data_IF_503678817831
#
_entry.id   IF_503678817831
#
_cell.length_a   1.000
_cell.length_b   1.000
_cell.length_c   1.000
_cell.angle_alpha   90.00
_cell.angle_beta   90.00
_cell.angle_gamma   90.00
#
_symmetry.space_group_name_H-M   'P 1'
#
loop_
_entity.id
_entity.type
_entity.pdbx_description
1 polymer ?
#
# COMPACT_ATOMS: atom_id res chain seq x y z
N UNK A 1 16.49 -9.08 13.81
CA UNK A 1 17.33 -9.26 12.34
C UNK A 1 18.21 -8.11 12.57
N UNK A 2 20.06 -8.10 12.75
CA UNK A 2 20.58 -7.54 12.12
C UNK A 2 20.88 -7.12 10.36
N UNK A 3 21.02 -6.25 10.31
CA UNK A 3 21.20 -6.09 8.54
C UNK A 3 22.52 -6.47 8.32
N UNK A 4 22.96 -6.71 7.20
CA UNK A 4 23.97 -7.52 6.65
C UNK A 4 25.04 -6.48 6.29
N UNK A 5 24.99 -5.22 7.00
CA UNK A 5 25.94 -4.18 6.47
C UNK A 5 27.45 -4.70 6.68
N UNK A 6 28.37 -4.49 5.90
CA UNK A 6 29.75 -4.26 6.14
C UNK A 6 30.54 -3.90 7.27
N UNK A 7 31.18 -4.95 8.27
CA UNK A 7 31.86 -4.32 9.89
C UNK A 7 31.70 -2.58 9.87
N UNK A 8 32.85 -2.14 8.69
CA UNK A 8 33.16 -0.78 8.60
C UNK A 8 31.60 0.03 8.22
N UNK A 9 30.69 -0.70 7.57
CA UNK A 9 29.89 0.23 7.32
C UNK A 9 28.51 0.45 8.52
N UNK A 10 27.70 -0.39 9.13
CA UNK A 10 27.02 -0.76 9.83
C UNK A 10 26.43 0.61 10.04
N UNK A 11 27.26 1.55 10.75
CA UNK A 11 26.54 2.54 11.14
C UNK A 11 26.49 4.01 10.17
N UNK A 12 26.91 3.67 8.72
CA UNK A 12 26.81 4.83 7.54
C UNK A 12 25.61 4.69 7.20
N UNK A 13 24.87 6.22 7.47
CA UNK A 13 23.64 6.43 7.25
C UNK A 13 23.19 6.03 5.70
N UNK A 14 22.08 5.80 5.57
CA UNK A 14 20.99 5.80 4.12
C UNK A 14 20.67 6.57 3.86
N UNK A 15 20.71 6.81 2.29
CA UNK A 15 20.34 8.06 1.52
C UNK A 15 19.44 7.74 0.94
N UNK A 16 18.28 8.34 0.97
CA UNK A 16 16.27 7.94 0.42
C UNK A 16 16.60 8.91 -0.32
N UNK A 17 16.35 8.94 -2.05
CA UNK A 17 16.17 9.66 -2.77
C UNK A 17 14.54 9.67 -3.25
N UNK A 18 13.68 10.33 -3.21
CA UNK A 18 12.58 10.09 -3.54
C UNK A 18 12.07 11.45 -4.48
N UNK A 19 11.91 10.99 -6.03
CA UNK A 19 11.22 11.93 -7.22
C UNK A 19 10.04 11.21 -7.34
N UNK A 20 9.40 12.91 -7.45
CA UNK A 20 7.70 12.68 -8.01
C UNK A 20 7.67 13.96 -9.02
N UNK A 21 6.07 14.06 -9.81
CA UNK A 21 5.80 14.63 -10.83
C UNK A 21 5.82 15.92 -9.85
N UNK A 22 5.82 16.49 -8.26
CA UNK A 22 5.85 17.34 -7.28
C UNK A 22 7.09 17.35 -6.66
N UNK A 23 8.15 17.10 -7.56
CA UNK A 23 9.66 17.73 -6.89
C UNK A 23 10.09 16.63 -6.18
N UNK A 24 10.93 16.84 -5.56
CA UNK A 24 12.12 15.67 -4.93
C UNK A 24 12.38 16.10 -3.43
N UNK A 25 12.16 14.50 -2.81
CA UNK A 25 12.61 14.67 -1.42
C UNK A 25 13.71 13.82 -0.95
N UNK A 26 14.81 13.92 -0.45
CA UNK A 26 15.87 13.45 -0.09
C UNK A 26 16.23 13.26 1.67
N UNK A 27 15.95 12.26 2.04
CA UNK A 27 16.20 11.76 3.52
C UNK A 27 17.29 11.15 3.93
N UNK A 28 17.63 11.21 4.99
CA UNK A 28 19.24 10.57 5.65
C UNK A 28 18.62 10.02 6.64
N UNK A 29 18.82 8.22 6.72
CA UNK A 29 18.31 7.85 7.71
C UNK A 29 19.54 7.26 8.35
N UNK A 30 19.59 7.40 9.94
CA UNK A 30 20.69 6.74 10.86
C UNK A 30 20.16 5.52 11.55
N UNK A 31 21.09 4.81 11.71
CA UNK A 31 20.83 3.74 12.96
C UNK A 31 22.27 3.70 13.80
N UNK A 32 22.17 3.42 14.86
CA UNK A 32 23.24 3.46 15.83
C UNK A 32 23.39 1.86 16.00
N UNK A 33 23.10 0.63 15.37
CA UNK A 33 22.81 -0.70 15.58
C UNK A 33 23.04 -0.93 17.15
N UNK A 34 22.57 -0.46 18.15
CA UNK A 34 22.24 -1.39 19.56
C UNK A 34 20.81 -2.34 19.46
N UNK A 35 20.78 -2.99 20.50
CA UNK A 35 19.61 -3.81 20.50
C UNK A 35 18.67 -2.73 20.78
N UNK A 36 17.61 -3.00 19.62
CA UNK A 36 16.22 -2.14 20.04
C UNK A 36 16.61 -1.30 19.22
N UNK A 37 17.36 -0.56 18.65
CA UNK A 37 17.74 0.89 17.71
C UNK A 37 16.79 1.02 17.07
N UNK A 38 16.16 2.35 16.63
CA UNK A 38 15.32 3.26 15.62
C UNK A 38 16.11 3.77 15.08
N UNK A 39 15.69 3.57 13.90
CA UNK A 39 16.13 4.41 12.51
C UNK A 39 15.45 5.93 13.10
N UNK A 40 16.73 6.75 12.80
CA UNK A 40 16.49 8.29 12.72
C UNK A 40 16.26 8.57 11.65
N UNK A 41 15.86 10.06 11.44
CA UNK A 41 16.12 10.84 10.11
C UNK A 41 16.85 12.23 10.48
N UNK A 42 17.88 12.20 10.27
CA UNK A 42 18.79 13.41 10.60
C UNK A 42 18.27 14.80 10.23
N UNK A 43 18.21 14.45 8.57
CA UNK A 43 17.65 15.87 7.96
C UNK A 43 17.13 15.30 6.84
N UNK A 44 16.30 16.34 6.56
CA UNK A 44 15.08 15.95 5.15
C UNK A 44 15.95 17.28 4.56
N UNK A 45 15.80 16.54 2.67
CA UNK A 45 15.97 18.31 1.96
C UNK A 45 15.18 18.11 0.83
N UNK A 46 13.99 18.92 0.65
CA UNK A 46 12.94 18.83 0.22
C UNK A 46 13.36 20.04 -0.86
N UNK A 47 12.34 19.74 -2.21
CA UNK A 47 13.10 20.29 -3.45
C UNK A 47 11.86 20.67 -4.16
N UNK A 48 11.05 21.92 -4.59
CA UNK A 48 9.52 22.17 -4.91
C UNK A 48 9.73 22.88 -5.98
N UNK A 49 9.01 22.64 -6.68
CA UNK A 49 8.73 24.02 -8.02
C UNK A 49 7.74 25.04 -7.03
N UNK A 50 8.11 26.58 -7.84
CA UNK A 50 7.19 27.45 -7.13
C UNK A 50 6.01 27.47 -6.60
N UNK A 51 5.10 27.06 -8.12
CA UNK A 51 3.57 26.85 -7.83
C UNK A 51 3.51 25.91 -6.38
N UNK A 52 4.14 24.96 -6.66
CA UNK A 52 3.44 23.98 -5.50
C UNK A 52 4.26 24.36 -3.88
N UNK A 53 5.49 25.09 -4.12
CA UNK A 53 5.94 25.61 -2.90
C UNK A 53 4.57 26.26 -2.11
N UNK A 54 4.28 27.52 -3.06
CA UNK A 54 2.93 28.36 -2.66
C UNK A 54 1.68 27.90 -2.08
N UNK A 55 1.22 26.93 -3.08
CA UNK A 55 0.02 25.39 -2.62
C UNK A 55 0.54 25.26 -0.91
N UNK A 56 1.46 24.32 -0.91
CA UNK A 56 1.75 24.20 0.43
C UNK A 56 2.16 24.76 1.42
N UNK A 57 2.32 25.90 1.11
CA UNK A 57 2.77 27.08 2.00
C UNK A 57 1.17 27.34 2.31
N UNK A 58 0.28 27.63 1.68
CA UNK A 58 -0.95 27.86 1.91
C UNK A 58 -1.94 27.11 2.83
N UNK A 59 -1.55 25.45 2.40
CA UNK A 59 -2.32 24.39 3.47
C UNK A 59 -1.56 24.54 4.89
N UNK A 60 -0.05 24.83 4.51
CA UNK A 60 0.04 24.69 5.92
C UNK A 60 0.24 26.45 6.95
N UNK A 61 -0.45 27.40 6.25
CA UNK A 61 -0.63 28.79 7.04
C UNK A 61 -2.32 28.53 7.49
N UNK A 62 -3.04 27.56 7.15
CA UNK A 62 -4.58 27.52 7.25
C UNK A 62 -4.72 26.28 8.29
N UNK A 63 -4.02 25.22 8.47
CA UNK A 63 -3.58 24.13 9.43
C UNK A 63 -3.16 25.06 10.84
N UNK A 64 -3.85 24.58 12.04
CA UNK A 64 -3.63 25.33 13.08
C UNK A 64 -1.85 25.34 13.87
N UNK A 65 -1.37 25.09 12.29
CA UNK A 65 0.35 25.01 12.22
C UNK A 65 1.20 25.83 13.27
N UNK A 66 1.88 26.02 13.56
CA UNK A 66 3.28 26.49 14.25
C UNK A 66 3.73 27.62 13.85
N UNK A 67 3.09 29.10 14.04
CA UNK A 67 3.41 30.07 13.44
C UNK A 67 4.83 30.65 13.47
N UNK A 68 5.68 30.07 14.28
CA UNK A 68 7.24 29.90 14.41
C UNK A 68 7.35 29.82 13.33
N UNK A 69 7.30 28.26 12.72
CA UNK A 69 7.86 27.68 12.09
C UNK A 69 7.71 28.16 10.63
N UNK A 70 6.13 28.61 10.13
CA UNK A 70 5.88 29.44 9.29
C UNK A 70 6.71 30.58 9.02
N UNK A 71 7.02 31.38 10.33
CA UNK A 71 8.14 32.48 10.13
C UNK A 71 9.47 32.29 9.62
N UNK A 72 9.92 31.18 9.92
CA UNK A 72 11.17 30.94 9.93
C UNK A 72 11.29 29.89 8.10
N UNK A 73 10.59 29.34 7.83
CA UNK A 73 9.88 29.13 6.59
C UNK A 73 9.76 30.53 5.74
N UNK A 74 9.28 31.25 5.96
CA UNK A 74 9.44 32.62 4.77
C UNK A 74 10.76 33.01 4.66
N UNK A 75 11.58 33.57 6.12
CA UNK A 75 12.78 33.84 6.49
C UNK A 75 14.15 33.05 5.20
N UNK A 76 13.76 31.63 5.40
CA UNK A 76 14.70 30.81 4.76
C UNK A 76 14.16 31.52 3.08
N UNK A 77 12.73 31.41 2.59
CA UNK A 77 12.51 31.35 1.52
C UNK A 77 12.83 32.90 1.07
N UNK A 78 12.97 33.66 1.68
CA UNK A 78 13.25 35.48 1.27
C UNK A 78 14.78 35.44 0.75
N UNK A 79 15.55 35.22 1.99
CA UNK A 79 17.42 34.43 1.62
C UNK A 79 17.24 33.94 1.10
N UNK A 80 16.81 32.72 0.11
CA UNK A 80 17.03 32.17 -0.96
C UNK A 80 16.72 32.54 -2.05
N UNK A 81 15.55 33.48 -2.43
CA UNK A 81 15.25 34.24 -3.28
C UNK A 81 16.14 35.71 -3.36
N UNK A 82 16.56 36.16 -2.28
CA UNK A 82 17.90 37.37 -2.18
C UNK A 82 19.05 36.82 -2.62
N UNK A 83 19.29 36.15 -2.99
CA UNK A 83 20.76 35.47 -3.16
C UNK A 83 20.69 34.41 -4.48
N UNK A 84 19.59 34.14 -4.67
CA UNK A 84 19.21 34.30 -6.60
C UNK A 84 19.14 35.46 -7.42
N UNK A 85 18.88 36.31 -6.75
CA UNK A 85 18.94 37.80 -7.61
C UNK A 85 20.06 38.26 -7.25
N UNK A 86 21.29 37.96 -6.36
CA UNK A 86 22.73 38.54 -6.52
C UNK A 86 23.55 37.96 -7.94
N UNK A 87 23.28 36.42 -8.81
CA UNK A 87 23.64 35.89 -9.46
C UNK A 87 23.48 35.30 -11.09
N UNK A 88 22.04 36.24 -11.11
CA UNK A 88 21.78 36.11 -12.67
C UNK A 88 21.40 37.49 -13.49
N UNK A 89 22.05 37.84 -14.64
CA UNK A 89 22.46 38.51 -15.45
C UNK A 89 21.34 37.90 -16.19
N UNK A 90 20.41 38.98 -17.15
CA UNK A 90 19.37 38.90 -17.79
C UNK A 90 19.49 38.43 -18.76
N UNK A 91 19.33 36.40 -19.34
CA UNK A 91 19.14 36.34 -20.43
C UNK A 91 18.84 35.05 -20.41
N UNK A 92 17.54 34.81 -20.19
CA UNK A 92 16.63 33.68 -20.53
C UNK A 92 15.66 32.92 -19.43
N UNK A 93 14.39 33.60 -19.72
CA UNK A 93 12.87 34.04 -19.24
C UNK A 93 12.62 32.71 -19.57
N UNK A 94 12.77 31.20 -19.32
CA UNK A 94 11.47 30.55 -19.02
C UNK A 94 12.26 28.96 -18.29
N UNK A 95 12.68 29.17 -17.29
CA UNK A 95 13.36 28.27 -15.53
C UNK A 95 11.90 28.40 -14.86
N UNK A 96 11.44 27.04 -14.89
CA UNK A 96 10.54 26.80 -13.63
C UNK A 96 11.34 26.97 -12.09
N UNK A 97 11.62 28.31 -11.43
CA UNK A 97 12.11 28.33 -10.18
C UNK A 97 11.86 26.35 -9.44
N UNK A 98 13.29 26.35 -9.08
CA UNK A 98 12.72 25.21 -7.84
C UNK A 98 13.45 25.88 -6.78
N UNK A 99 12.72 25.22 -5.43
CA UNK A 99 13.48 26.32 -3.98
C UNK A 99 14.22 24.86 -3.11
N UNK A 100 14.69 24.86 -2.77
CA UNK A 100 15.41 23.93 -1.85
C UNK A 100 15.19 24.16 -0.33
N UNK A 101 14.56 23.61 0.59
CA UNK A 101 13.93 23.87 2.07
C UNK A 101 15.30 22.95 2.14
N UNK A 102 16.01 22.90 3.59
CA UNK A 102 16.88 22.03 4.51
C UNK A 102 16.15 21.94 6.03
N UNK A 103 15.33 20.75 6.60
CA UNK A 103 14.57 20.63 7.93
C UNK A 103 15.19 19.64 8.28
N UNK A 104 15.29 20.20 9.55
CA UNK A 104 16.03 19.55 11.14
C UNK A 104 14.62 18.01 11.84
N UNK A 105 14.84 17.52 12.29
CA UNK A 105 13.53 16.00 12.67
C UNK A 105 13.31 16.47 14.08
N UNK A 106 13.52 17.97 14.21
CA UNK A 106 12.79 18.09 15.66
C UNK A 106 11.13 18.58 15.35
N UNK A 107 10.52 18.93 14.30
CA UNK A 107 9.84 19.61 14.04
C UNK A 107 8.98 18.61 13.52
N UNK A 108 7.91 18.01 13.68
CA UNK A 108 6.72 17.28 13.37
C UNK A 108 5.77 17.99 12.68
N UNK A 109 5.49 19.17 12.22
CA UNK A 109 4.95 20.27 11.56
C UNK A 109 5.50 20.50 10.01
N UNK A 110 6.62 20.01 9.83
CA UNK A 110 7.39 19.67 8.38
C UNK A 110 6.35 18.62 7.75
N UNK A 111 5.60 17.39 8.70
CA UNK A 111 5.19 16.36 7.60
C UNK A 111 4.17 17.05 6.75
N UNK A 112 4.06 18.63 7.02
CA UNK A 112 2.86 19.18 6.08
C UNK A 112 3.61 19.85 5.15
N UNK A 113 4.22 19.80 4.76
CA UNK A 113 5.34 20.65 4.03
C UNK A 113 5.98 19.77 2.89
N UNK A 114 5.95 18.89 3.48
CA UNK A 114 6.16 17.42 2.31
C UNK A 114 5.74 17.89 0.88
N UNK A 115 6.59 18.08 -0.60
CA UNK A 115 5.87 17.93 -1.40
C UNK A 115 4.51 16.74 -1.29
N UNK A 116 3.62 16.68 -1.24
CA UNK A 116 2.57 15.57 -1.77
C UNK A 116 3.09 14.77 -2.84
N UNK A 117 4.43 13.78 -2.96
CA UNK A 117 4.67 13.07 -4.02
C UNK A 117 3.51 12.09 -3.84
N UNK A 118 2.57 12.43 -4.85
CA UNK A 118 1.09 12.33 -5.24
C UNK A 118 1.74 10.46 -5.45
N UNK A 119 0.31 9.92 -4.15
CA UNK A 119 0.58 8.47 -4.16
C UNK A 119 1.19 7.34 -3.16
N UNK A 120 2.19 8.42 -2.74
CA UNK A 120 3.29 7.25 -1.82
C UNK A 120 2.77 7.51 -0.29
N UNK A 121 2.06 8.93 -0.01
CA UNK A 121 2.30 9.66 1.60
C UNK A 121 0.93 8.82 1.96
N UNK A 122 0.33 8.32 1.35
CA UNK A 122 -0.93 7.38 2.03
C UNK A 122 -0.64 5.94 1.88
N UNK A 123 0.28 5.39 1.38
CA UNK A 123 0.54 4.09 1.10
C UNK A 123 1.00 3.27 2.43
N UNK A 124 0.46 2.15 2.80
CA UNK A 124 -0.05 1.16 3.53
C UNK A 124 0.19 -0.16 3.34
N UNK A 125 1.12 -1.13 3.88
CA UNK A 125 0.93 -2.18 4.17
C UNK A 125 -0.37 -2.92 5.19
N UNK A 126 -0.75 -3.66 4.56
CA UNK A 126 -2.02 -4.43 5.21
C UNK A 126 -1.54 -5.70 5.05
N UNK A 127 -1.52 -6.17 6.27
CA UNK A 127 -1.66 -7.68 6.88
C UNK A 127 -2.61 -8.22 7.74
N UNK A 128 -3.96 -8.53 7.04
CA UNK A 128 -5.04 -8.92 7.48
C UNK A 128 -4.88 -10.21 8.59
N UNK A 129 -5.68 -9.75 9.72
CA UNK A 129 -6.04 -10.87 10.41
C UNK A 129 -7.19 -11.65 11.04
N UNK A 130 -7.47 -12.80 11.21
CA UNK A 130 -8.85 -13.41 11.81
C UNK A 130 -9.33 -12.89 12.86
N UNK A 131 -8.42 -12.06 13.73
CA UNK A 131 -8.71 -11.65 15.10
C UNK A 131 -9.25 -10.75 15.02
N UNK A 132 -9.08 -9.63 14.21
CA UNK A 132 -9.43 -8.00 13.89
C UNK A 132 -10.42 -8.21 12.78
N UNK A 133 -10.63 -9.37 11.56
CA UNK A 133 -11.83 -9.75 11.10
C UNK A 133 -12.88 -10.37 11.53
N UNK A 134 -12.97 -11.02 12.28
CA UNK A 134 -14.32 -11.92 13.45
C UNK A 134 -14.88 -10.26 13.97
N UNK A 135 -14.16 -9.19 14.55
CA UNK A 135 -14.49 -7.67 15.16
C UNK A 135 -14.67 -7.18 14.49
N UNK A 136 -15.63 -7.24 12.93
CA UNK A 136 -15.99 -6.22 11.58
C UNK A 136 -16.31 -4.74 12.54
N UNK A 137 -16.84 -4.83 13.40
CA UNK A 137 -17.47 -3.74 14.84
C UNK A 137 -15.96 -2.85 15.34
N UNK A 138 -15.12 -3.20 14.78
CA UNK A 138 -13.74 -2.86 15.70
C UNK A 138 -13.32 -1.76 14.77
N UNK A 139 -12.94 -0.36 15.38
CA UNK A 139 -12.78 0.44 14.30
C UNK A 139 -11.13 0.15 14.89
N UNK A 140 -9.92 0.48 13.58
CA UNK A 140 -8.68 0.89 13.53
C UNK A 140 -7.88 2.30 13.88
N UNK A 141 -6.82 2.41 14.37
CA UNK A 141 -6.35 3.48 14.27
C UNK A 141 -6.57 4.58 12.85
N UNK A 142 -6.37 3.50 11.87
CA UNK A 142 -6.54 4.14 10.11
C UNK A 142 -7.58 3.41 9.99
N UNK A 143 -8.47 4.80 9.17
CA UNK A 143 -9.69 4.77 8.36
C UNK A 143 -9.48 4.92 7.37
N UNK A 144 -10.47 4.23 5.95
CA UNK A 144 -11.83 3.74 6.41
C UNK A 144 -11.20 2.16 6.72
N UNK A 145 -10.08 1.36 6.26
CA UNK A 145 -9.91 0.17 6.50
C UNK A 145 -8.43 0.22 7.59
N UNK A 146 -8.59 -0.55 8.36
CA UNK A 146 -6.91 -0.95 9.09
C UNK A 146 -6.40 -1.82 8.35
N UNK A 147 -4.54 -1.73 8.92
CA UNK A 147 -4.20 -2.75 8.44
C UNK A 147 -4.17 -3.83 9.28
N UNK A 148 -5.12 -4.55 9.96
CA UNK A 148 -5.30 -5.74 9.73
C UNK A 148 -6.82 -6.38 9.47
N UNK A 149 -7.54 -5.28 9.13
CA UNK A 149 -8.89 -5.70 8.57
C UNK A 149 -9.72 -4.88 9.64
N UNK A 150 -9.69 -3.85 10.62
CA UNK A 150 -10.79 -3.07 11.08
C UNK A 150 -11.20 -2.84 10.36
N UNK A 151 -12.35 -1.65 10.58
CA UNK A 151 -13.44 -0.83 9.96
C UNK A 151 -13.99 -1.60 8.80
N UNK A 152 -13.70 -2.81 7.99
CA UNK A 152 -14.11 -3.65 7.33
C UNK A 152 -16.00 -3.14 7.11
N UNK A 153 -16.30 -3.62 8.13
CA UNK A 153 -17.98 -3.18 8.22
C UNK A 153 -18.50 -1.94 7.78
N UNK A 154 -17.76 -0.91 8.78
CA UNK A 154 -18.02 0.94 8.41
C UNK A 154 -17.19 0.83 6.86
N UNK A 155 -16.65 0.04 5.95
CA UNK A 155 -15.97 0.34 4.44
C UNK A 155 -17.65 0.04 3.95
N UNK A 156 -17.57 -1.40 4.33
CA UNK A 156 -19.13 -1.93 3.26
C UNK A 156 -20.32 -1.23 3.17
N UNK A 157 -20.09 -0.92 5.24
CA UNK A 157 -21.86 -0.04 5.19
C UNK A 157 -21.64 1.41 3.94
N UNK A 158 -20.59 2.40 4.20
CA UNK A 158 -20.43 3.35 3.71
C UNK A 158 -20.58 3.08 1.77
N UNK A 159 -20.07 2.11 1.34
CA UNK A 159 -19.90 1.46 -0.15
C UNK A 159 -21.55 1.02 -0.50
N UNK A 160 -22.00 0.21 0.56
CA UNK A 160 -24.02 0.37 0.34
C UNK A 160 -24.79 1.25 -0.06
N UNK A 161 -24.25 2.74 0.87
CA UNK A 161 -24.85 3.49 1.00
C UNK A 161 -24.54 4.81 -0.10
N UNK A 162 -23.46 4.61 -0.55
CA UNK A 162 -22.97 5.30 -1.77
C UNK A 162 -24.04 5.50 -3.22
N UNK A 163 -24.22 6.87 -3.70
CA UNK A 163 -24.21 7.38 -4.57
C UNK A 163 -24.04 6.71 -5.46
N UNK A 164 -22.81 6.32 -6.01
CA UNK A 164 -22.57 4.87 -6.62
C UNK A 164 -22.37 3.44 -6.44
N UNK A 165 -23.52 3.05 -6.79
CA UNK A 165 -23.25 0.99 -6.00
C UNK A 165 -22.47 0.47 -6.77
N UNK A 166 -21.75 0.89 -7.91
CA UNK A 166 -20.53 -0.04 -8.72
C UNK A 166 -19.14 -0.67 -7.60
N UNK A 167 -19.06 0.01 -6.76
CA UNK A 167 -17.78 -0.69 -5.90
C UNK A 167 -18.66 -1.70 -4.94
N UNK A 168 -19.61 -1.59 -4.14
CA UNK A 168 -20.53 -2.81 -3.41
C UNK A 168 -20.85 -3.90 -4.62
N UNK A 169 -21.23 -3.76 -5.89
CA UNK A 169 -21.54 -4.46 -6.57
C UNK A 169 -20.35 -5.47 -7.08
N UNK A 170 -19.36 -4.55 -7.20
CA UNK A 170 -17.88 -5.24 -7.73
C UNK A 170 -17.44 -6.33 -6.68
N UNK A 171 -17.63 -5.69 -5.13
CA UNK A 171 -17.91 -6.77 -3.88
C UNK A 171 -18.29 -8.28 -4.08
N UNK A 172 -19.30 -7.76 -4.44
CA UNK A 172 -20.44 -8.75 -4.10
C UNK A 172 -20.81 -9.01 -5.38
N UNK A 173 -19.96 -9.38 -6.66
CA UNK A 173 -20.27 -10.16 -7.67
C UNK A 173 -18.51 -10.57 -7.59
N UNK A 174 -17.65 -10.05 -7.08
CA UNK A 174 -16.45 -11.25 -6.71
C UNK A 174 -16.07 -11.61 -5.94
N UNK A 175 -17.62 -12.01 -4.74
CA UNK A 175 -17.73 -13.28 -3.60
C UNK A 175 -18.23 -13.93 -3.86
N UNK A 176 -19.04 -14.12 -5.18
CA UNK A 176 -19.59 -15.10 -5.84
C UNK A 176 -18.28 -15.94 -6.81
N UNK A 177 -17.16 -15.85 -6.28
CA UNK A 177 -16.22 -16.95 -6.43
C UNK A 177 -16.70 -18.07 -5.04
N UNK A 178 -16.98 -17.60 -3.80
CA UNK A 178 -18.01 -18.76 -3.01
C UNK A 178 -19.62 -19.24 -3.46
N UNK A 179 -19.29 -20.42 -4.53
CA UNK A 179 -20.63 -20.83 -5.21
C UNK A 179 -21.95 -20.95 -3.81
N UNK A 180 -21.87 -20.89 -2.49
CA UNK A 180 -23.01 -20.82 -1.62
C UNK A 180 -23.17 -19.21 -1.10
N UNK A 181 -22.50 -18.45 -1.69
CA UNK A 181 -22.78 -16.92 -1.47
C UNK A 181 -23.80 -16.28 -2.36
N UNK A 182 -25.12 -16.25 -2.12
CA UNK A 182 -25.95 -15.14 -2.92
C UNK A 182 -25.82 -13.86 -2.76
N UNK A 183 -25.88 -13.28 -1.57
CA UNK A 183 -25.63 -11.38 -1.12
C UNK A 183 -25.63 -11.69 0.06
N UNK A 184 -25.02 -10.05 0.26
CA UNK A 184 -25.29 -9.90 1.72
C UNK A 184 -25.70 -8.15 1.90
N UNK A 185 -26.56 -8.49 3.07
CA UNK A 185 -26.68 -6.75 3.32
C UNK A 185 -26.51 -6.33 4.71
N UNK A 186 -25.62 -4.95 4.33
CA UNK A 186 -25.88 -4.12 5.98
C UNK A 186 -26.78 -3.48 6.05
N UNK A 187 -27.88 -3.45 7.21
CA UNK A 187 -28.61 -2.48 7.60
C UNK A 187 -28.67 -0.96 8.20
N UNK A 188 -29.54 -0.18 7.41
CA UNK A 188 -28.99 1.30 7.98
C UNK A 188 -28.98 1.17 9.41
N UNK A 189 -29.81 1.23 10.41
CA UNK A 189 -30.10 1.40 11.56
C UNK A 189 -28.54 0.71 12.15
N UNK A 190 -27.74 0.42 11.63
CA UNK A 190 -27.08 -1.30 12.17
C UNK A 190 -26.30 -0.79 13.75
N UNK A 191 -27.26 -0.51 15.01
CA UNK A 191 -26.35 -0.31 15.94
C UNK A 191 -25.65 -1.11 16.81
N UNK A 192 -25.58 -2.50 16.29
CA UNK A 192 -24.91 -3.72 16.67
C UNK A 192 -23.91 -3.96 15.21
N UNK A 193 -23.50 -3.45 14.54
CA UNK A 193 -22.37 -3.46 13.72
C UNK A 193 -22.65 -5.52 12.71
N UNK A 194 -23.90 -5.27 12.30
CA UNK A 194 -24.07 -6.68 11.48
C UNK A 194 -24.03 -6.84 10.17
N UNK A 195 -23.37 -7.64 9.39
CA UNK A 195 -23.65 -7.70 7.79
C UNK A 195 -24.20 -9.28 8.11
N UNK A 196 -25.67 -9.27 6.90
CA UNK A 196 -26.43 -10.18 7.02
C UNK A 196 -25.89 -10.30 5.77
N UNK A 197 -25.75 -12.01 5.75
CA UNK A 197 -25.09 -12.88 4.87
C UNK A 197 -25.97 -14.19 4.02
N UNK A 198 -26.17 -13.66 3.26
CA UNK A 198 -27.61 -14.68 2.63
C UNK A 198 -26.64 -16.01 1.71
N UNK A 199 -26.82 -17.25 2.22
CA UNK A 199 -26.50 -18.79 1.41
C UNK A 199 -27.44 -19.13 0.79
N UNK A 200 -27.33 -19.01 -0.58
CA UNK A 200 -28.23 -20.13 -1.59
C UNK A 200 -28.46 -21.52 -1.70
N UNK A 201 -27.81 -22.59 -0.65
CA UNK A 201 -28.53 -23.95 -0.82
C UNK A 201 -28.70 -23.69 0.61
N UNK A 202 -28.80 -22.68 2.25
CA UNK A 202 -30.18 -23.29 3.20
C UNK A 202 -31.00 -22.94 2.98
N UNK A 203 -31.92 -23.47 3.45
CA UNK A 203 -33.43 -23.64 3.55
C UNK A 203 -33.84 -21.91 3.41
N UNK A 204 -35.32 -21.88 3.12
CA UNK A 204 -35.63 -20.15 3.50
C UNK A 204 -35.96 -19.68 5.06
N UNK A 205 -36.17 -20.58 5.61
CA UNK A 205 -36.54 -20.62 7.30
C UNK A 205 -34.92 -20.05 7.44
N UNK A 206 -33.48 -20.61 7.22
CA UNK A 206 -32.30 -20.28 7.69
C UNK A 206 -31.41 -19.81 6.80
N UNK A 207 -31.84 -19.27 5.61
CA UNK A 207 -30.75 -19.02 4.94
C UNK A 207 -29.70 -17.64 4.73
N UNK A 208 -29.87 -17.31 6.03
CA UNK A 208 -29.25 -15.64 6.20
C UNK A 208 -28.31 -15.83 8.05
N UNK A 209 -27.04 -15.87 7.95
CA UNK A 209 -26.49 -15.54 9.10
C UNK A 209 -25.83 -14.17 9.22
N UNK A 210 -24.96 -13.81 9.92
CA UNK A 210 -24.00 -12.93 10.65
C UNK A 210 -22.59 -13.28 10.44
N UNK A 211 -21.66 -12.08 10.43
CA UNK A 211 -20.14 -12.26 9.91
C UNK A 211 -19.87 -13.55 10.96
N UNK A 212 -20.37 -13.47 12.29
CA UNK A 212 -19.49 -14.47 13.34
C UNK A 212 -19.67 -15.98 12.94
N UNK A 213 -20.71 -16.18 11.98
CA UNK A 213 -20.89 -17.50 11.46
C UNK A 213 -20.20 -17.89 10.14
N UNK A 214 -19.76 -16.47 9.30
CA UNK A 214 -18.55 -17.12 7.89
C UNK A 214 -17.47 -17.53 8.35
N UNK A 215 -17.38 -18.15 7.16
CA UNK A 215 -15.52 -19.04 7.08
C UNK A 215 -14.47 -17.53 7.24
N UNK A 216 -13.74 -18.41 8.06
CA UNK A 216 -12.57 -17.26 7.71
C UNK A 216 -11.92 -16.60 6.13
N UNK A 217 -12.00 -17.48 5.35
CA UNK A 217 -11.34 -17.49 3.87
C UNK A 217 -12.54 -16.66 3.37
N UNK A 218 -13.57 -16.58 3.93
CA UNK A 218 -14.86 -15.65 3.03
C UNK A 218 -14.74 -14.54 3.85
N UNK A 219 -14.24 -14.14 5.09
CA UNK A 219 -13.84 -12.38 5.82
C UNK A 219 -12.34 -11.94 5.06
N UNK A 220 -11.46 -12.80 4.29
CA UNK A 220 -10.32 -12.81 4.25
C UNK A 220 -10.34 -11.93 2.54
N UNK A 221 -11.59 -13.03 1.88
CA UNK A 221 -12.11 -12.27 0.42
C UNK A 221 -12.81 -11.07 0.64
N UNK A 222 -14.01 -10.83 1.21
CA UNK A 222 -14.40 -9.64 1.32
C UNK A 222 -13.41 -8.86 1.69
N UNK A 223 -12.85 -8.85 2.73
CA UNK A 223 -11.78 -7.65 2.96
C UNK A 223 -11.01 -7.38 1.71
N UNK A 224 -10.32 -8.19 0.90
CA UNK A 224 -9.45 -7.76 -0.86
C UNK A 224 -9.80 -7.19 -1.47
N UNK A 225 -11.30 -7.93 -1.64
CA UNK A 225 -12.45 -7.19 -2.51
C UNK A 225 -12.80 -6.01 -2.13
N UNK A 226 -13.39 -5.24 -1.03
CA UNK A 226 -13.58 -4.15 -0.37
C UNK A 226 -12.27 -3.08 -0.96
N UNK A 227 -10.99 -3.35 -0.08
CA UNK A 227 -9.55 -3.18 -0.62
C UNK A 227 -9.48 -2.77 -1.89
N UNK A 228 -9.69 -3.68 -3.01
CA UNK A 228 -8.96 -3.19 -4.64
C UNK A 228 -10.65 -2.38 -5.06
N UNK A 229 -11.54 -2.83 -4.97
CA UNK A 229 -12.72 -2.28 -5.64
C UNK A 229 -12.98 -0.58 -4.77
N UNK A 230 -12.69 -0.33 -2.93
CA UNK A 230 -12.59 0.76 -2.92
C UNK A 230 -12.46 2.22 -3.14
N UNK A 231 -13.15 3.60 -3.87
CA UNK A 231 -12.41 4.73 -3.95
C UNK A 231 -12.11 5.08 -2.41
N UNK A 232 -12.09 4.93 -1.38
CA UNK A 232 -11.76 5.30 0.22
C UNK A 232 -10.36 4.47 0.02
N UNK A 233 -9.81 3.58 -0.52
CA UNK A 233 -8.80 2.87 0.05
C UNK A 233 -7.65 3.35 -0.91
N UNK A 234 -6.07 3.25 -0.63
CA UNK A 234 -5.37 3.98 -1.18
C UNK A 234 -5.05 3.38 -2.64
N UNK A 235 -4.98 4.33 -3.47
CA UNK A 235 -4.37 3.55 -5.28
C UNK A 235 -3.49 2.64 -5.09
N UNK A 236 -2.20 3.16 -3.95
CA UNK A 236 -0.99 2.19 -3.45
C UNK A 236 -1.05 2.00 -2.72
N UNK A 237 -0.78 0.50 -2.50
CA UNK A 237 -0.62 -0.11 -1.17
C UNK A 237 0.12 -1.60 -1.24
N UNK A 238 0.57 -2.29 0.10
CA UNK A 238 0.80 -3.06 0.03
C UNK A 238 -0.01 -4.53 0.95
N UNK A 239 0.41 -5.87 0.44
CA UNK A 239 -0.55 -6.68 1.36
C UNK A 239 0.43 -7.65 1.72
N UNK A 240 1.00 -7.63 2.96
CA UNK A 240 1.87 -8.79 3.70
C UNK A 240 0.99 -10.24 3.74
N UNK A 241 1.17 -11.45 3.12
CA UNK A 241 0.84 -12.49 2.62
C UNK A 241 -0.77 -12.84 2.58
N UNK A 242 -0.57 -12.43 1.01
CA UNK A 242 -2.02 -12.21 0.45
C UNK A 242 -2.78 -13.90 0.45
N UNK A 243 -2.17 -14.94 0.86
CA UNK A 243 -2.59 -16.02 0.85
C UNK A 243 -3.04 -16.80 1.91
N UNK A 244 -2.96 -15.76 3.30
CA UNK A 244 -3.07 -15.91 4.79
C UNK A 244 -4.68 -16.41 4.38
N UNK A 245 -4.73 -17.63 5.60
CA UNK A 245 -5.97 -18.38 5.09
C UNK A 245 -6.95 -18.94 4.17
N UNK A 246 -6.24 -18.67 2.75
CA UNK A 246 -6.82 -18.93 1.82
C UNK A 246 -6.53 -20.63 1.32
N UNK A 247 -7.76 -20.88 0.96
CA UNK A 247 -7.32 -22.71 0.11
C UNK A 247 -6.50 -22.24 -1.21
N UNK A 248 -5.03 -23.25 -1.24
CA UNK A 248 -4.69 -23.09 -3.00
C UNK A 248 -5.40 -22.81 -4.40
N UNK A 249 -6.87 -23.42 -4.32
CA UNK A 249 -7.39 -23.14 -5.42
C UNK A 249 -8.13 -21.72 -5.31
N UNK A 250 -8.27 -21.03 -4.09
CA UNK A 250 -9.45 -20.31 -3.76
C UNK A 250 -8.27 -19.04 -4.07
N UNK A 251 -6.99 -19.05 -4.03
CA UNK A 251 -6.23 -17.82 -4.03
C UNK A 251 -6.02 -17.97 -6.04
N UNK A 252 -5.89 -19.25 -6.45
CA UNK A 252 -5.67 -18.93 -8.05
C UNK A 252 -7.20 -18.24 -8.56
N UNK A 253 -7.97 -18.19 -8.09
CA UNK A 253 -9.46 -17.58 -8.33
C UNK A 253 -9.52 -16.33 -7.97
N UNK A 254 -9.29 -16.02 -6.82
CA UNK A 254 -8.87 -14.84 -5.98
C UNK A 254 -7.90 -13.61 -6.70
N UNK A 255 -6.82 -14.09 -7.43
CA UNK A 255 -5.95 -13.62 -8.05
C UNK A 255 -6.65 -13.04 -9.05
N UNK A 256 -7.11 -13.56 -10.09
CA UNK A 256 -7.76 -12.94 -11.08
C UNK A 256 -8.81 -12.19 -10.84
N UNK A 257 -9.59 -12.15 -9.93
CA UNK A 257 -10.63 -11.27 -9.76
C UNK A 257 -9.81 -10.10 -9.10
N UNK A 258 -8.52 -9.84 -8.42
CA UNK A 258 -7.73 -9.09 -7.53
C UNK A 258 -7.17 -8.28 -8.48
N UNK A 259 -6.90 -8.86 -9.86
CA UNK A 259 -6.24 -7.97 -10.86
C UNK A 259 -7.08 -7.26 -11.67
N UNK A 260 -8.24 -7.90 -12.29
CA UNK A 260 -9.18 -7.34 -12.53
C UNK A 260 -10.13 -5.89 -11.53
N UNK A 261 -9.91 -6.14 -10.46
CA UNK A 261 -10.61 -5.06 -10.09
C UNK A 261 -9.39 -3.66 -10.13
N UNK A 262 -8.59 -4.30 -9.56
CA UNK A 262 -7.46 -3.58 -9.43
C UNK A 262 -6.80 -2.79 -11.02
N UNK A 263 -6.94 -3.20 -12.16
CA UNK A 263 -7.55 -2.26 -13.50
C UNK A 263 -8.42 -1.22 -13.25
N UNK A 264 -9.97 -2.11 -13.20
CA UNK A 264 -10.99 -1.63 -13.21
C UNK A 264 -11.32 0.02 -11.93
N UNK A 265 -10.54 -0.06 -10.76
CA UNK A 265 -10.25 1.36 -10.17
C UNK A 265 -8.94 1.59 -9.69
N UNK A 266 -7.92 1.60 -10.67
CA UNK A 266 -6.87 2.33 -10.74
C UNK A 266 -5.96 2.21 -9.88
N UNK A 267 -5.80 0.68 -8.97
CA UNK A 267 -5.64 0.30 -7.83
C UNK A 267 -3.63 -0.39 -8.21
N UNK A 268 -2.89 -0.27 -7.85
CA UNK A 268 -1.55 -0.78 -7.71
C UNK A 268 -0.90 -1.63 -6.20
N UNK A 269 -0.58 -2.69 -6.83
CA UNK A 269 -0.50 -3.68 -4.94
C UNK A 269 0.56 -4.18 -5.27
N UNK A 270 1.15 -4.08 -4.50
CA UNK A 270 2.52 -5.24 -3.95
C UNK A 270 2.08 -6.34 -3.13
N UNK A 271 2.37 -7.92 -3.49
CA UNK A 271 1.79 -8.49 -2.84
C UNK A 271 2.82 -9.86 -2.31
N UNK A 272 2.73 -9.80 -1.35
CA UNK A 272 4.06 -10.82 -0.62
C UNK A 272 3.16 -12.28 -0.68
N UNK A 273 3.70 -13.55 -0.68
CA UNK A 273 3.19 -14.85 -0.97
C UNK A 273 4.14 -15.85 -0.60
N UNK A 274 4.06 -16.89 -0.01
CA UNK A 274 4.74 -18.39 -0.26
C UNK A 274 3.55 -19.22 -0.77
N UNK A 275 2.48 -19.43 -1.03
CA UNK A 275 1.87 -20.10 -1.97
C UNK A 275 1.62 -20.18 -2.98
N UNK A 276 2.41 -21.23 -3.75
CA UNK A 276 2.98 -21.27 -4.81
C UNK A 276 1.57 -20.94 -6.26
N UNK A 277 0.08 -21.36 -5.60
CA UNK A 277 -1.24 -21.15 -6.44
C UNK A 277 -1.24 -19.78 -6.52
N UNK A 278 -0.73 -19.46 -5.87
CA UNK A 278 -1.12 -17.79 -5.71
C UNK A 278 -0.41 -16.89 -7.26
N UNK A 279 0.80 -17.67 -7.39
CA UNK A 279 1.31 -17.50 -8.84
C UNK A 279 0.44 -17.59 -10.26
N UNK A 280 -0.25 -18.85 -9.90
CA UNK A 280 -0.96 -19.27 -11.33
C UNK A 280 -2.25 -18.59 -11.38
N UNK A 281 -2.76 -17.52 -10.50
CA UNK A 281 -3.76 -16.70 -10.83
C UNK A 281 -2.81 -14.68 -11.92
N UNK A 282 -1.76 -15.02 -11.48
CA UNK A 282 -0.99 -13.67 -12.25
C UNK A 282 -1.01 -14.51 -14.18
N UNK A 283 -0.73 -13.15 -14.78
CA UNK A 283 -0.30 -13.36 -16.16
C UNK A 283 0.76 -12.49 -16.65
N UNK A 284 2.00 -13.57 -16.82
CA UNK A 284 2.91 -12.71 -16.97
C UNK A 284 3.37 -12.18 -18.39
N UNK A 285 2.36 -12.28 -19.01
CA UNK A 285 2.26 -11.75 -20.61
C UNK A 285 1.77 -10.09 -20.49
N UNK A 286 0.94 -9.64 -19.39
CA UNK A 286 0.68 -8.88 -19.16
C UNK A 286 1.55 -8.12 -18.61
N UNK A 287 2.01 -6.64 -19.04
CA UNK A 287 3.31 -5.87 -18.49
C UNK A 287 3.00 -5.04 -17.37
N UNK A 288 1.39 -5.06 -16.99
CA UNK A 288 1.10 -4.53 -15.39
C UNK A 288 1.37 -5.33 -14.49
N UNK A 289 1.32 -6.62 -14.82
CA UNK A 289 2.01 -7.70 -13.60
C UNK A 289 3.05 -8.44 -13.96
N UNK A 290 3.75 -8.34 -12.37
CA UNK A 290 5.19 -8.59 -12.63
C UNK A 290 5.51 -9.39 -11.27
N UNK A 291 5.97 -10.23 -11.27
CA UNK A 291 7.03 -11.33 -10.32
C UNK A 291 8.31 -11.18 -9.96
N UNK A 292 8.33 -10.54 -8.98
CA UNK A 292 9.63 -10.57 -8.39
C UNK A 292 9.89 -11.65 -6.87
N UNK A 293 11.31 -12.67 -7.80
CA UNK A 293 11.76 -13.39 -6.65
C UNK A 293 12.51 -13.63 -5.79
N UNK A 294 12.39 -13.08 -4.41
CA UNK A 294 13.20 -12.74 -3.70
C UNK A 294 13.94 -13.53 -3.08
N UNK A 295 15.32 -13.70 -2.84
CA UNK A 295 16.32 -14.56 -2.19
C UNK A 295 17.46 -14.02 -1.68
N UNK A 296 17.93 -14.50 -0.44
CA UNK A 296 19.47 -14.38 -0.11
C UNK A 296 20.51 -14.57 -0.76
N UNK A 297 21.42 -14.20 -0.86
CA UNK A 297 22.71 -14.71 -1.38
C UNK A 297 23.79 -15.49 -0.79
N UNK A 298 24.59 -16.15 -1.28
CA UNK A 298 25.57 -16.30 0.00
C UNK A 298 26.65 -15.63 0.67
N UNK A 299 26.72 -14.22 0.15
CA UNK A 299 26.97 -13.45 0.98
C UNK A 299 25.84 -12.79 2.22
N UNK A 300 25.04 -13.08 2.27
CA UNK A 300 24.18 -12.82 2.89
C UNK A 300 22.79 -11.25 2.45
N UNK A 301 23.17 -10.97 1.52
CA UNK A 301 22.46 -9.85 0.78
C UNK A 301 20.71 -10.32 0.55
N UNK A 302 19.95 -9.17 0.40
CA UNK A 302 18.75 -9.25 -0.34
C UNK A 302 19.03 -9.14 -1.96
N UNK A 303 18.59 -10.28 -2.68
CA UNK A 303 18.32 -10.29 -4.02
C UNK A 303 16.73 -9.89 -4.57
N UNK A 304 16.46 -9.92 -5.77
CA UNK A 304 15.09 -8.74 -5.61
C UNK A 304 15.35 -9.74 -7.98
N UNK A 305 14.80 -11.01 -8.36
CA UNK A 305 15.10 -10.77 -9.68
C UNK A 305 13.52 -10.84 -9.97
N UNK A 306 13.34 -9.99 -11.11
CA UNK A 306 12.41 -9.38 -12.00
C UNK A 306 12.12 -10.83 -13.12
N UNK A 307 10.53 -11.71 -12.93
CA UNK A 307 10.19 -11.95 -14.21
C UNK A 307 9.31 -11.79 -15.17
N UNK A 308 9.50 -10.75 -16.16
CA UNK A 308 8.98 -9.98 -17.18
C UNK A 308 7.77 -11.00 -18.12
N UNK A 309 8.27 -12.03 -18.12
CA UNK A 309 7.82 -12.90 -18.92
C UNK A 309 7.61 -14.24 -18.06
N UNK A 310 6.66 -15.11 -18.56
CA UNK A 310 6.48 -16.63 -18.21
C UNK A 310 7.77 -17.05 -19.07
N UNK A 311 8.86 -18.20 -18.28
CA UNK A 311 9.75 -18.87 -18.93
C UNK A 311 9.55 -19.89 -19.79
N UNK A 312 10.43 -19.85 -21.04
CA UNK A 312 9.98 -20.93 -21.98
C UNK A 312 10.06 -22.40 -21.45
N UNK A 313 9.14 -23.04 -21.60
CA UNK A 313 9.41 -24.89 -21.45
C UNK A 313 9.44 -25.50 -22.17
N UNK A 314 9.65 -26.76 -22.99
CA UNK A 314 9.24 -27.44 -23.61
C UNK A 314 8.04 -28.36 -23.74
N UNK A 315 7.04 -27.91 -22.41
CA UNK A 315 5.75 -27.96 -22.47
C UNK A 315 5.35 -27.14 -21.45
N UNK A 316 3.99 -26.72 -21.65
CA UNK A 316 2.82 -25.15 -20.61
C UNK A 316 3.68 -26.05 -19.55
N UNK A 317 3.87 -25.04 -18.72
CA UNK A 317 4.41 -25.50 -17.16
C UNK A 317 3.31 -24.60 -16.36
N UNK A 318 2.54 -24.67 -15.15
CA UNK A 318 1.64 -23.31 -14.23
C UNK A 318 3.28 -22.93 -13.40
N UNK A 319 2.63 -21.49 -13.13
CA UNK A 319 3.44 -20.73 -12.64
C UNK A 319 4.05 -21.44 -11.43
N UNK A 320 2.96 -21.88 -10.53
CA UNK A 320 3.33 -22.79 -9.23
C UNK A 320 4.31 -24.15 -9.36
N UNK A 321 3.86 -25.02 -10.22
CA UNK A 321 5.23 -25.67 -10.86
C UNK A 321 6.72 -25.31 -11.35
N UNK A 322 6.77 -24.34 -11.87
CA UNK A 322 7.83 -23.64 -12.38
C UNK A 322 8.51 -22.86 -10.36
N UNK A 323 8.07 -22.45 -10.01
CA UNK A 323 8.57 -21.88 -8.53
C UNK A 323 8.59 -23.24 -7.92
N UNK A 324 8.04 -24.15 -7.55
CA UNK A 324 8.43 -25.45 -6.87
C UNK A 324 9.16 -26.36 -7.41
N UNK A 325 10.00 -26.06 -8.78
CA UNK A 325 10.85 -27.24 -9.47
C UNK A 325 11.96 -25.88 -9.64
N UNK A 326 11.75 -25.09 -8.65
CA UNK A 326 13.34 -24.00 -8.44
C UNK A 326 13.82 -23.05 -9.97
N UNK A 327 12.35 -22.97 -11.16
CA UNK A 327 13.02 -22.37 -11.73
C UNK A 327 13.02 -20.93 -12.28
N UNK A 328 11.92 -20.83 -11.32
CA UNK A 328 11.78 -18.86 -10.89
C UNK A 328 12.40 -18.24 -9.82
N UNK A 329 13.73 -19.15 -9.25
CA UNK A 329 14.15 -19.02 -8.07
C UNK A 329 13.45 -18.84 -6.57
N UNK A 330 13.78 -18.23 -5.88
CA UNK A 330 13.24 -17.83 -4.15
C UNK A 330 13.11 -18.92 -3.09
N UNK A 331 13.49 -20.21 -3.89
CA UNK A 331 13.48 -21.43 -2.64
C UNK A 331 14.92 -21.41 -2.15
N UNK A 332 14.75 -22.01 -0.93
CA UNK A 332 16.32 -21.81 -0.36
C UNK A 332 16.62 -23.55 -0.95
N UNK A 333 17.60 -23.71 -1.06
CA UNK A 333 19.03 -24.56 -1.83
C UNK A 333 18.89 -25.50 -0.70
N UNK A 334 19.01 -25.22 0.95
CA UNK A 334 18.93 -25.93 2.40
C UNK A 334 18.25 -25.82 2.90
N UNK A 335 17.58 -26.95 3.75
CA UNK A 335 16.09 -26.55 4.80
C UNK A 335 17.64 -26.64 6.08
#
# INVERSE_FOLDING_TARGET
MRSAFEVEEVTKPISVRVVGDAGEASYVLSNDNQPYSTWTENNATLRFSADQFIKSFTEFSHSKGNKKLAKKLITQLLNDMTANIDQESPTSRTGSLAFSLKVNADEKSIFSLRPEVDGIANFIVYSPENSSLRMLEREGQIEPLGINGEGLLKLLTVMSYDDDPSAIEAVKKSLKLFSWFEDFEIPRENAKGRMKITDGYLDESCKSFDQRSANEGFLFAAFYFALFASKLTPRFFAVDNIDASLNPKLCEVMMRRLTKLATDNGKQAILTTHNPSVLDGLDLNDPEQKLFAVHRNAKGETRATLHSEKPSTDKPRRLSEMFIGGLLGGLPKVF
#
